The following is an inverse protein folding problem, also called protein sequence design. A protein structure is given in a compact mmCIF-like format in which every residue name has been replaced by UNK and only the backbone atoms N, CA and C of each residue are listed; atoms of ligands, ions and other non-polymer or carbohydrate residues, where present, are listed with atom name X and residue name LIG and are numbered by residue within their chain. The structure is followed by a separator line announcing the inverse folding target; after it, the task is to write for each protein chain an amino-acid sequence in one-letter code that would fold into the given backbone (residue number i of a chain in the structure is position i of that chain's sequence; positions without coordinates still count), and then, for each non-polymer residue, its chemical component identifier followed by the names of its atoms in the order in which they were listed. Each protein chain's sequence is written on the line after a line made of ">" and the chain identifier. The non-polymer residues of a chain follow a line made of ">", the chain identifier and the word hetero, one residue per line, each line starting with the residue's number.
data_IF_832977358601
#
_entry.id   IF_832977358601
#
_cell.length_a   1.000
_cell.length_b   1.000
_cell.length_c   1.000
_cell.angle_alpha   90.00
_cell.angle_beta   90.00
_cell.angle_gamma   90.00
#
_symmetry.space_group_name_H-M   'P 1'
#
loop_
_entity.id
_entity.type
_entity.pdbx_description
1 polymer ?
#
# COMPACT_ATOMS: atom_id res chain seq x y z
N UNK A 1 0.66 9.13 -0.31
CA UNK A 1 1.40 7.72 0.36
C UNK A 1 1.09 8.21 1.91
N UNK A 2 1.63 9.02 2.63
CA UNK A 2 1.23 9.21 4.15
C UNK A 2 0.22 9.50 4.37
N UNK A 3 -0.95 10.12 4.06
CA UNK A 3 -2.07 10.50 4.24
C UNK A 3 -2.92 9.25 3.99
N UNK A 4 -2.73 7.64 3.37
CA UNK A 4 -3.92 7.27 2.87
C UNK A 4 -3.27 5.62 3.41
N UNK A 5 -1.97 5.46 3.79
CA UNK A 5 -0.96 4.28 4.04
C UNK A 5 -1.21 4.01 5.85
N UNK A 6 -0.77 5.16 6.64
CA UNK A 6 -0.65 5.01 7.87
C UNK A 6 -1.87 5.01 8.24
N UNK A 7 -3.01 5.94 8.22
CA UNK A 7 -4.46 5.52 8.39
C UNK A 7 -4.70 3.97 8.20
N UNK A 8 -4.75 3.80 7.00
CA UNK A 8 -4.96 1.94 6.37
C UNK A 8 -4.15 1.46 7.28
N UNK A 9 -2.83 1.37 7.64
CA UNK A 9 -2.59 0.07 8.82
C UNK A 9 -3.10 -0.03 9.89
N UNK A 10 -3.20 1.35 10.55
CA UNK A 10 -3.72 1.70 11.78
C UNK A 10 -5.50 0.98 12.12
N UNK A 11 -6.09 1.46 11.13
CA UNK A 11 -7.61 0.86 10.99
C UNK A 11 -7.33 -1.15 10.98
N UNK A 12 -6.67 -1.41 10.06
CA UNK A 12 -6.22 -2.59 9.87
C UNK A 12 -5.70 -3.35 11.46
N UNK A 13 -5.66 -2.49 12.16
CA UNK A 13 -4.85 -3.73 13.35
C UNK A 13 -5.28 -2.93 14.38
N UNK A 14 -6.70 -2.08 14.42
CA UNK A 14 -7.63 -1.74 15.16
C UNK A 14 -8.29 -2.58 16.01
N UNK A 15 -8.27 -2.75 17.19
CA UNK A 15 -8.94 -3.91 18.16
C UNK A 15 -8.58 -5.14 17.98
N UNK A 16 -7.26 -5.43 17.43
CA UNK A 16 -6.70 -6.79 17.32
C UNK A 16 -6.28 -7.15 18.75
N UNK A 17 -6.49 -7.96 19.56
CA UNK A 17 -5.79 -8.84 20.69
C UNK A 17 -4.27 -8.62 20.69
N UNK A 18 -3.40 -8.44 21.58
CA UNK A 18 -2.46 -8.75 21.42
C UNK A 18 -1.54 -9.93 20.88
N UNK A 19 -2.00 -11.05 21.54
CA UNK A 19 -1.86 -12.47 20.93
C UNK A 19 -2.18 -13.24 19.28
N UNK A 20 -3.10 -12.01 19.01
CA UNK A 20 -3.71 -12.13 17.50
C UNK A 20 -2.77 -11.61 16.31
N UNK A 21 -1.77 -10.18 16.79
CA UNK A 21 -1.19 -9.27 15.99
C UNK A 21 -0.48 -10.05 15.02
N UNK A 22 0.10 -10.99 15.39
CA UNK A 22 1.08 -11.75 14.29
C UNK A 22 -0.03 -12.47 13.02
N UNK A 23 -0.81 -13.13 13.50
CA UNK A 23 -1.72 -13.76 11.91
C UNK A 23 -2.49 -12.37 11.41
N UNK A 24 -2.87 -11.28 11.93
CA UNK A 24 -3.19 -9.98 11.17
C UNK A 24 -2.48 -9.24 10.48
N UNK A 25 -0.87 -9.21 11.03
CA UNK A 25 0.19 -8.83 10.23
C UNK A 25 0.69 -9.70 8.73
N UNK A 26 0.25 -11.42 9.27
CA UNK A 26 0.58 -11.91 8.04
C UNK A 26 -0.38 -12.08 6.98
N UNK A 27 -2.13 -11.82 7.65
CA UNK A 27 -3.13 -11.24 6.62
C UNK A 27 -2.87 -10.55 6.25
N UNK A 28 -2.25 -8.98 6.68
CA UNK A 28 -1.72 -7.65 5.72
C UNK A 28 -0.31 -7.76 4.40
N UNK A 29 -0.28 -8.48 5.06
CA UNK A 29 1.32 -8.58 3.80
C UNK A 29 0.74 -9.41 2.99
N UNK A 30 0.86 -10.69 3.27
CA UNK A 30 -0.12 -11.64 2.28
C UNK A 30 -1.15 -10.65 0.82
N UNK A 31 -2.05 -9.88 1.90
CA UNK A 31 -3.15 -9.59 0.65
C UNK A 31 -2.43 -8.10 -0.04
N UNK A 32 -1.10 -7.67 0.78
CA UNK A 32 -0.47 -6.58 -0.03
C UNK A 32 0.18 -7.50 -1.45
N UNK A 33 1.15 -8.07 -0.97
CA UNK A 33 1.93 -9.15 -1.80
C UNK A 33 0.94 -9.76 -3.42
N UNK A 34 -0.04 -10.28 -2.65
CA UNK A 34 -1.21 -10.98 -3.49
C UNK A 34 -1.77 -10.03 -4.41
N UNK A 35 -2.39 -8.70 -3.92
CA UNK A 35 -2.74 -7.83 -4.13
C UNK A 35 -2.10 -6.84 -5.53
N UNK A 36 -0.42 -6.77 -5.07
CA UNK A 36 0.21 -5.96 -6.17
C UNK A 36 0.55 -6.83 -7.06
N UNK A 37 0.86 -8.19 -7.22
CA UNK A 37 1.34 -9.21 -8.09
C UNK A 37 -0.11 -9.14 -9.15
N UNK A 38 -1.33 -9.49 -8.51
CA UNK A 38 -2.45 -9.02 -9.37
C UNK A 38 -2.41 -7.77 -10.00
N UNK A 39 -2.55 -7.05 -9.02
CA UNK A 39 -2.60 -5.58 -10.02
C UNK A 39 -2.32 -5.32 -11.13
N UNK A 40 -0.42 -5.57 -10.83
CA UNK A 40 0.30 -5.32 -12.12
C UNK A 40 0.55 -6.19 -13.16
N UNK A 41 -0.11 -7.71 -13.17
CA UNK A 41 -0.58 -8.60 -14.26
C UNK A 41 -1.82 -8.11 -14.83
N UNK A 42 -2.88 -7.28 -14.33
CA UNK A 42 -4.06 -7.23 -14.99
C UNK A 42 -3.33 -5.59 -15.56
N UNK A 43 -2.86 -4.80 -15.08
CA UNK A 43 -2.59 -3.59 -15.67
C UNK A 43 -2.19 -3.57 -16.64
N UNK A 44 -0.96 -4.73 -16.52
CA UNK A 44 0.05 -5.29 -17.91
C UNK A 44 -0.86 -5.61 -18.58
N UNK A 45 -1.45 -6.72 -18.69
CA UNK A 45 -2.32 -7.30 -19.75
C UNK A 45 -3.42 -5.89 -20.54
N UNK A 46 -3.65 -5.34 -19.37
CA UNK A 46 -4.67 -4.49 -20.40
C UNK A 46 -3.90 -3.50 -21.37
N UNK A 47 -2.70 -2.81 -21.03
CA UNK A 47 -1.73 -2.36 -21.80
C UNK A 47 -1.50 -2.97 -22.79
N UNK A 48 -0.81 -3.86 -22.55
CA UNK A 48 -0.67 -4.67 -23.72
C UNK A 48 -1.59 -5.39 -25.16
N UNK A 49 -2.60 -5.49 -24.27
CA UNK A 49 -3.97 -5.87 -25.10
C UNK A 49 -4.70 -4.54 -25.92
N UNK A 50 -4.48 -3.02 -25.15
CA UNK A 50 -4.69 -1.87 -25.71
C UNK A 50 -3.81 -1.78 -26.85
N UNK A 51 -2.53 -2.03 -26.87
CA UNK A 51 -0.98 -1.68 -27.42
C UNK A 51 -1.35 -2.16 -29.07
N UNK A 52 -1.62 -3.91 -28.63
CA UNK A 52 -2.07 -4.50 -30.05
C UNK A 52 -3.25 -4.16 -31.13
N UNK A 53 -4.17 -3.87 -30.18
CA UNK A 53 -5.31 -3.24 -30.89
C UNK A 53 -5.12 -1.69 -31.52
N UNK A 54 -4.44 -1.19 -30.83
CA UNK A 54 -4.25 0.18 -31.63
C UNK A 54 -3.11 0.02 -32.88
N UNK A 55 -2.57 -0.98 -32.91
CA UNK A 55 -1.02 -1.40 -33.70
C UNK A 55 -2.06 -1.97 -35.03
N UNK A 56 -3.11 -2.93 -34.99
CA UNK A 56 -3.39 -3.60 -35.91
C UNK A 56 -4.48 -2.45 -36.37
N UNK A 57 -5.28 -1.83 -35.78
CA UNK A 57 -6.01 -0.78 -36.49
C UNK A 57 -5.15 0.43 -37.13
N UNK A 58 -4.46 0.75 -36.80
CA UNK A 58 -3.18 1.81 -37.67
C UNK A 58 -2.07 1.84 -38.20
N UNK A 59 -2.12 0.66 -39.06
CA UNK A 59 -0.70 -0.01 -39.54
C UNK A 59 -0.39 0.71 -41.19
N UNK A 60 -1.76 1.20 -41.67
CA UNK A 60 -2.04 1.65 -43.08
C UNK A 60 -1.56 3.33 -43.39
N UNK A 61 -1.83 3.58 -41.66
CA UNK A 61 -1.83 5.46 -41.71
C UNK A 61 -0.51 6.10 -40.82
N UNK A 62 0.46 5.16 -40.11
CA UNK A 62 1.54 5.97 -39.24
C UNK A 62 2.78 5.89 -40.62
N UNK A 63 3.69 7.22 -40.30
CA UNK A 63 4.67 7.85 -40.66
C UNK A 63 6.36 6.93 -40.61
N UNK A 64 5.73 5.84 -40.39
CA UNK A 64 6.80 4.67 -40.13
C UNK A 64 6.73 3.63 -38.96
N UNK A 65 7.32 2.71 -38.91
CA UNK A 65 7.21 1.21 -37.75
C UNK A 65 7.31 1.85 -36.86
N UNK A 66 8.44 2.46 -36.14
CA UNK A 66 8.98 3.22 -35.18
C UNK A 66 7.66 3.92 -34.63
N UNK A 67 7.07 4.71 -35.17
CA UNK A 67 6.43 6.26 -34.90
C UNK A 67 5.25 5.28 -34.66
N UNK A 68 4.20 4.23 -35.36
CA UNK A 68 3.50 3.54 -34.61
C UNK A 68 3.65 2.62 -33.27
N UNK A 69 4.96 2.23 -33.47
CA UNK A 69 4.97 1.33 -31.83
C UNK A 69 4.97 2.13 -30.69
N UNK A 70 5.78 3.39 -30.65
CA UNK A 70 5.84 4.67 -29.91
C UNK A 70 4.07 5.02 -29.57
N UNK A 71 3.34 5.26 -30.03
CA UNK A 71 1.54 5.46 -30.30
C UNK A 71 1.03 4.77 -29.58
N UNK A 72 1.21 3.49 -30.05
CA UNK A 72 0.84 2.30 -29.34
C UNK A 72 0.67 1.74 -28.24
N UNK A 73 2.09 2.16 -27.62
CA UNK A 73 2.43 1.90 -26.19
C UNK A 73 2.03 3.27 -25.69
N UNK A 74 1.88 4.45 -26.29
CA UNK A 74 1.76 5.60 -25.50
C UNK A 74 -0.39 5.29 -25.04
N UNK A 75 -0.75 4.89 -26.19
CA UNK A 75 -2.14 4.70 -26.23
C UNK A 75 -2.60 3.12 -25.36
N UNK A 76 -1.89 2.22 -25.08
CA UNK A 76 -1.70 1.45 -24.00
C UNK A 76 -1.30 1.56 -23.00
N UNK A 77 -0.49 2.34 -22.32
CA UNK A 77 -0.72 2.86 -20.97
C UNK A 77 -1.22 4.04 -20.56
N UNK A 78 -1.86 4.88 -21.00
CA UNK A 78 -2.99 5.81 -20.97
C UNK A 78 -4.59 5.04 -20.52
N UNK A 79 -4.33 3.89 -21.71
CA UNK A 79 -5.83 3.07 -21.44
C UNK A 79 -5.63 2.53 -19.72
N UNK A 80 -4.45 1.96 -19.67
CA UNK A 80 -4.71 0.85 -18.51
C UNK A 80 -4.54 1.95 -17.70
N UNK A 81 -3.86 3.23 -17.45
CA UNK A 81 -4.01 4.48 -16.38
C UNK A 81 -5.62 4.74 -15.80
N UNK A 82 -6.53 4.91 -16.60
CA UNK A 82 -7.64 5.29 -16.74
C UNK A 82 -8.24 3.62 -16.15
N UNK A 83 -7.59 2.34 -16.52
CA UNK A 83 -8.52 1.28 -15.71
C UNK A 83 -7.70 1.67 -14.07
N UNK A 84 -6.84 1.76 -13.77
CA UNK A 84 -6.01 1.73 -11.98
C UNK A 84 -6.87 3.18 -11.87
N UNK A 85 -7.43 4.37 -12.39
CA UNK A 85 -8.08 5.47 -11.66
C UNK A 85 -9.70 4.92 -11.20
N UNK A 86 -9.98 3.87 -12.43
CA UNK A 86 -11.57 3.44 -11.99
C UNK A 86 -11.02 2.23 -10.73
N UNK A 87 -10.50 1.72 -10.57
CA UNK A 87 -10.14 0.39 -9.71
C UNK A 87 -9.91 0.55 -8.41
N UNK A 88 -9.14 1.90 -8.49
CA UNK A 88 -8.78 3.07 -7.36
C UNK A 88 -10.20 3.85 -6.99
N UNK A 89 -10.59 4.16 -7.50
CA UNK A 89 -12.05 4.78 -7.04
C UNK A 89 -13.16 3.60 -6.56
N UNK A 90 -13.44 2.65 -7.08
CA UNK A 90 -14.22 1.87 -6.81
C UNK A 90 -13.38 0.92 -5.42
N UNK A 91 -12.32 0.82 -4.78
CA UNK A 91 -11.62 0.81 -3.64
C UNK A 91 -11.84 1.43 -2.40
N UNK A 92 -12.09 3.00 -2.84
CA UNK A 92 -12.10 4.10 -2.25
C UNK A 92 -13.44 4.17 -1.86
N UNK A 93 -14.62 3.57 -3.04
CA UNK A 93 -15.86 3.89 -2.73
C UNK A 93 -16.12 2.46 -1.58
N UNK A 94 -15.59 1.32 -2.20
CA UNK A 94 -15.62 0.75 -0.82
C UNK A 94 -15.37 0.43 0.83
N UNK A 95 -14.44 1.34 0.56
CA UNK A 95 -13.31 1.78 1.75
C UNK A 95 -14.30 2.79 2.75
N UNK A 96 -15.29 3.87 1.87
CA UNK A 96 -15.63 4.78 2.30
C UNK A 96 -17.66 4.48 3.29
N UNK A 97 -17.73 3.55 2.40
CA UNK A 97 -18.72 2.53 2.35
C UNK A 97 -19.23 1.61 3.63
N UNK A 98 -17.73 0.89 3.90
CA UNK A 98 -17.49 -0.28 4.89
C UNK A 98 -16.79 0.32 6.21
N UNK A 99 -16.09 1.32 6.10
CA UNK A 99 -15.39 1.34 7.26
C UNK A 99 -16.29 2.43 7.76
N UNK A 100 -16.26 2.00 9.32
CA UNK A 100 -17.29 2.41 10.25
C UNK A 100 -16.05 3.35 11.15
N UNK A 101 -14.63 3.36 11.16
CA UNK A 101 -14.26 3.93 12.07
C UNK A 101 -14.30 4.66 12.98
N UNK A 102 -15.13 4.75 14.27
CA UNK A 102 -15.00 5.75 15.16
C UNK A 102 -13.93 7.01 15.68
N UNK A 103 -14.79 7.74 15.34
CA UNK A 103 -13.41 9.27 15.75
C UNK A 103 -12.35 8.46 16.64
N UNK A 104 -10.95 8.85 16.13
CA UNK A 104 -9.57 8.22 17.13
C UNK A 104 -10.02 9.15 18.33
N UNK A 105 -10.34 8.61 19.66
CA UNK A 105 -10.50 8.96 21.08
C UNK A 105 -8.73 9.73 21.28
N UNK A 106 -8.97 10.78 21.63
CA UNK A 106 -8.00 11.65 22.32
C UNK A 106 -7.44 11.00 22.94
N UNK A 107 -6.41 10.02 22.94
CA UNK A 107 -5.39 9.19 24.31
C UNK A 107 -4.63 10.15 25.14
N UNK A 108 -5.18 10.45 25.58
CA UNK A 108 -4.24 11.84 26.46
C UNK A 108 -3.19 10.94 26.58
N UNK A 109 -2.01 11.05 26.15
CA UNK A 109 -0.59 10.59 26.52
C UNK A 109 -0.60 11.39 27.59
N UNK A 110 -0.19 10.16 29.00
CA UNK A 110 0.19 10.64 30.50
C UNK A 110 1.82 11.18 29.93
N UNK A 111 1.79 12.50 30.15
CA UNK A 111 3.04 13.43 30.56
C UNK A 111 3.89 12.40 31.58
N UNK A 112 5.04 11.70 30.89
CA UNK A 112 5.61 11.08 32.00
C UNK A 112 6.58 12.44 32.63
N UNK A 113 5.58 13.50 33.68
CA UNK A 113 5.99 13.95 34.20
C UNK A 113 7.15 13.69 35.08
N UNK A 114 8.80 13.92 34.74
CA UNK A 114 10.01 13.62 35.79
C UNK A 114 10.25 14.74 36.47
N UNK A 115 9.53 14.78 37.81
CA UNK A 115 9.78 15.36 39.02
C UNK A 115 10.69 14.00 40.04
N UNK A 116 11.51 14.47 40.13
CA UNK A 116 12.39 13.53 40.81
C UNK A 116 12.71 13.48 42.31
N UNK A 117 13.79 12.79 42.69
CA UNK A 117 15.15 12.69 43.91
C UNK A 117 13.95 11.99 45.13
N UNK A 118 14.70 10.73 45.33
CA UNK A 118 13.86 10.47 46.80
C UNK A 118 14.82 8.86 46.66
N UNK A 119 16.44 8.74 46.74
CA UNK A 119 16.94 7.85 47.52
C UNK A 119 17.19 6.29 47.06
N UNK A 120 18.79 6.08 46.88
CA UNK A 120 19.74 5.16 47.39
C UNK A 120 19.87 3.80 47.19
N UNK A 121 20.31 3.26 45.79
CA UNK A 121 21.02 1.99 46.33
C UNK A 121 21.25 0.78 44.85
N UNK A 122 22.56 0.93 44.44
CA UNK A 122 23.00 -0.58 43.67
C UNK A 122 22.39 -1.08 42.66
N UNK A 123 23.35 -1.20 41.82
CA UNK A 123 24.33 -1.88 40.50
C UNK A 123 23.55 -3.15 40.23
N UNK A 124 23.64 -3.29 39.49
CA UNK A 124 23.91 -4.06 38.38
C UNK A 124 23.96 -3.84 36.67
N UNK A 125 24.81 -3.37 35.87
CA UNK A 125 24.88 -3.73 34.35
C UNK A 125 25.19 -4.71 33.79
N UNK A 126 24.21 -5.32 33.67
CA UNK A 126 24.16 -6.16 32.50
C UNK A 126 23.75 -5.82 30.71
N UNK A 127 25.09 -5.21 30.28
CA UNK A 127 25.40 -5.72 28.84
C UNK A 127 24.98 -6.68 28.22
N UNK A 128 23.97 -7.18 27.44
CA UNK A 128 23.53 -8.12 26.54
C UNK A 128 24.81 -7.94 25.31
N UNK A 129 25.47 -8.77 24.79
CA UNK A 129 26.35 -8.46 23.58
C UNK A 129 25.16 -9.34 22.47
N UNK A 130 25.36 -8.82 21.66
CA UNK A 130 24.90 -8.98 20.26
C UNK A 130 25.57 -9.91 19.53
N UNK A 131 25.86 -11.63 19.18
CA UNK A 131 26.70 -11.82 18.90
C UNK A 131 26.02 -12.11 17.29
N UNK A 132 26.96 -11.57 16.28
CA UNK A 132 26.76 -12.07 14.95
C UNK A 132 27.46 -13.45 14.65
N UNK A 133 26.70 -14.28 13.96
CA UNK A 133 26.75 -15.23 13.34
C UNK A 133 26.49 -15.23 11.95
#
# INVERSE_FOLDING_TARGET
>A
MGTAFMPAMSLATHGIQPQDAGVASAMVNTSQQVGGAIGTALLNTVAASATTSYLAAHTAGAGGPKLLQAQGLVHGYTHAIWWAVGIEAIAALIALTFINAGRPGSTRVASSDGDGAGSAATQDEAAVPVVMH
#
